data_IF_292268143971
#
_entry.id   IF_292268143971
#
_cell.length_a   1.000
_cell.length_b   1.000
_cell.length_c   1.000
_cell.angle_alpha   90.00
_cell.angle_beta   90.00
_cell.angle_gamma   90.00
#
_symmetry.space_group_name_H-M   'P 1'
#
loop_
_entity.id
_entity.type
_entity.pdbx_description
1 polymer ?
#
# COMPACT_ATOMS: atom_id res chain seq x y z
N UNK A 1 -3.42 -11.93 -35.82
CA UNK A 1 -2.26 -11.34 -34.92
C UNK A 1 -1.07 -12.29 -35.38
N UNK A 2 -0.67 -11.14 -36.34
CA UNK A 2 0.47 -11.63 -37.52
C UNK A 2 1.56 -10.99 -37.21
N UNK A 3 1.29 -9.58 -37.15
CA UNK A 3 2.33 -8.47 -36.23
C UNK A 3 2.72 -8.94 -35.14
N UNK A 4 4.42 -9.36 -34.84
CA UNK A 4 4.79 -9.37 -33.90
C UNK A 4 4.56 -8.27 -32.86
N UNK A 5 4.61 -6.76 -33.34
CA UNK A 5 4.26 -5.51 -32.98
C UNK A 5 3.46 -4.92 -31.88
N UNK A 6 2.26 -5.90 -32.29
CA UNK A 6 1.01 -5.89 -31.92
C UNK A 6 0.63 -6.27 -30.23
N UNK A 7 1.59 -6.42 -29.64
CA UNK A 7 1.39 -7.07 -28.02
C UNK A 7 0.26 -6.58 -27.29
N UNK A 8 -0.07 -5.24 -27.34
CA UNK A 8 -0.98 -4.42 -26.81
C UNK A 8 -2.55 -5.00 -27.25
N UNK A 9 -2.62 -5.68 -28.62
CA UNK A 9 -4.20 -6.19 -29.04
C UNK A 9 -4.25 -7.59 -27.93
N UNK A 10 -2.89 -8.34 -27.98
CA UNK A 10 -3.19 -9.31 -27.58
C UNK A 10 -3.78 -9.72 -25.48
N UNK A 11 -3.06 -8.34 -25.11
CA UNK A 11 -3.51 -7.45 -23.78
C UNK A 11 -5.10 -7.58 -24.15
N UNK A 12 -5.34 -6.78 -24.80
CA UNK A 12 -7.21 -6.46 -24.55
C UNK A 12 -7.78 -7.58 -24.94
N UNK A 13 -7.27 -8.54 -26.00
CA UNK A 13 -7.95 -9.53 -26.44
C UNK A 13 -8.53 -11.09 -25.32
N UNK A 14 -7.07 -10.94 -24.36
CA UNK A 14 -6.72 -11.55 -23.09
C UNK A 14 -8.44 -11.00 -22.19
N UNK A 15 -8.93 -9.53 -21.99
CA UNK A 15 -9.72 -9.70 -21.37
C UNK A 15 -11.19 -10.12 -21.81
N UNK A 16 -11.36 -10.48 -23.50
CA UNK A 16 -12.27 -10.71 -23.76
C UNK A 16 -12.72 -12.15 -23.86
N UNK A 17 -11.21 -12.79 -23.58
CA UNK A 17 -11.60 -14.30 -23.94
C UNK A 17 -11.71 -14.86 -22.50
N UNK A 18 -12.28 -16.42 -22.29
CA UNK A 18 -12.10 -17.29 -21.25
C UNK A 18 -11.00 -17.46 -20.57
N UNK A 19 -11.07 -17.69 -19.38
CA UNK A 19 -9.38 -17.55 -18.19
C UNK A 19 -8.58 -18.53 -18.66
N UNK A 20 -8.90 -20.25 -19.58
CA UNK A 20 -7.85 -20.87 -19.74
C UNK A 20 -7.36 -20.01 -20.82
N UNK A 21 -7.57 -19.79 -21.97
CA UNK A 21 -7.45 -19.17 -22.79
C UNK A 21 -6.74 -18.05 -23.26
N UNK A 22 -7.09 -17.19 -22.39
CA UNK A 22 -6.52 -15.96 -22.40
C UNK A 22 -5.11 -15.92 -21.55
N UNK A 23 -4.90 -16.81 -20.18
CA UNK A 23 -4.02 -17.04 -20.17
C UNK A 23 -2.91 -17.76 -20.79
N UNK A 24 -3.49 -18.80 -22.05
CA UNK A 24 -2.16 -19.23 -22.73
C UNK A 24 -1.86 -18.20 -24.14
N UNK A 25 -2.85 -17.30 -24.52
CA UNK A 25 -3.20 -16.07 -25.21
C UNK A 25 -1.80 -15.16 -24.89
N UNK A 26 -1.62 -14.96 -23.29
CA UNK A 26 -0.79 -13.89 -22.79
C UNK A 26 0.57 -14.51 -23.16
N UNK A 27 0.47 -16.15 -22.44
CA UNK A 27 2.04 -16.74 -22.15
C UNK A 27 2.85 -16.81 -23.87
N UNK A 28 2.12 -16.80 -24.97
CA UNK A 28 2.54 -16.92 -26.22
C UNK A 28 2.62 -15.20 -26.52
N UNK A 29 2.19 -14.44 -26.42
CA UNK A 29 2.58 -13.12 -26.23
C UNK A 29 3.97 -12.37 -25.66
N UNK A 30 4.20 -13.01 -24.64
CA UNK A 30 4.81 -13.10 -23.81
C UNK A 30 6.09 -13.64 -24.46
N UNK A 31 6.13 -14.94 -24.65
CA UNK A 31 7.14 -15.51 -25.56
C UNK A 31 7.53 -14.65 -26.61
N UNK A 32 6.50 -14.44 -27.37
CA UNK A 32 6.73 -13.68 -28.82
C UNK A 32 7.47 -11.88 -28.17
N UNK A 33 7.00 -11.25 -27.55
CA UNK A 33 7.85 -9.94 -26.89
C UNK A 33 9.03 -10.34 -26.63
N UNK A 34 9.25 -11.05 -25.85
CA UNK A 34 10.76 -11.26 -25.57
C UNK A 34 11.81 -11.83 -26.40
N UNK A 35 11.47 -12.58 -27.66
CA UNK A 35 11.98 -12.84 -28.67
C UNK A 35 11.82 -11.47 -29.47
N UNK A 36 11.44 -10.56 -29.80
CA UNK A 36 11.05 -9.48 -30.25
C UNK A 36 12.22 -8.38 -29.89
N UNK A 37 12.23 -8.51 -28.01
CA UNK A 37 13.04 -8.08 -27.44
C UNK A 37 14.92 -8.22 -27.40
N UNK A 38 14.67 -9.35 -27.78
CA UNK A 38 15.92 -10.14 -27.89
C UNK A 38 16.53 -9.55 -29.49
N UNK A 39 15.35 -9.95 -30.37
CA UNK A 39 15.96 -9.63 -31.58
C UNK A 39 17.25 -7.82 -31.26
N UNK A 40 15.55 -6.55 -30.66
CA UNK A 40 16.26 -5.67 -30.82
C UNK A 40 17.51 -5.10 -30.21
N UNK A 41 17.00 -5.48 -28.61
CA UNK A 41 18.38 -4.89 -27.24
C UNK A 41 19.39 -5.94 -27.67
N UNK A 42 19.10 -7.31 -28.33
CA UNK A 42 20.04 -8.08 -27.84
C UNK A 42 20.34 -9.04 -27.21
N UNK A 43 20.42 -10.50 -27.46
CA UNK A 43 20.17 -11.46 -26.35
C UNK A 43 20.55 -11.30 -24.64
N UNK A 44 21.06 -10.63 -24.44
CA UNK A 44 21.39 -10.71 -22.81
C UNK A 44 20.65 -9.37 -22.25
N UNK A 45 19.78 -8.92 -23.41
CA UNK A 45 18.89 -7.56 -22.48
C UNK A 45 18.28 -7.60 -21.36
N UNK A 46 17.93 -9.38 -21.12
CA UNK A 46 16.99 -9.79 -19.94
C UNK A 46 18.05 -10.24 -18.52
N UNK A 47 19.42 -10.18 -18.85
CA UNK A 47 20.58 -11.03 -18.04
C UNK A 47 21.00 -9.69 -16.68
N UNK A 48 21.31 -10.23 -15.18
CA UNK A 48 20.98 -8.67 -14.34
C UNK A 48 21.93 -7.98 -14.65
N UNK A 49 23.36 -8.60 -15.42
CA UNK A 49 24.18 -7.19 -15.56
C UNK A 49 24.64 -6.51 -16.81
N UNK A 50 23.06 -6.86 -18.04
CA UNK A 50 22.85 -5.78 -18.94
C UNK A 50 22.73 -4.75 -18.36
N UNK A 51 22.86 -4.04 -19.45
CA UNK A 51 22.99 -2.01 -19.07
C UNK A 51 21.35 -2.08 -19.47
N UNK A 52 20.45 -2.56 -19.49
CA UNK A 52 18.91 -2.60 -19.99
C UNK A 52 18.20 -2.88 -18.87
N UNK A 53 18.93 -3.91 -18.21
CA UNK A 53 17.93 -4.12 -16.47
C UNK A 53 17.89 -3.07 -16.00
N UNK A 54 16.99 -2.69 -15.45
CA UNK A 54 16.45 -1.62 -14.38
C UNK A 54 15.86 -0.25 -15.03
N UNK A 55 16.10 -0.18 -16.18
CA UNK A 55 16.24 0.70 -17.11
C UNK A 55 14.68 0.81 -18.63
N UNK A 56 13.94 -0.77 -18.53
CA UNK A 56 12.93 -1.00 -19.31
C UNK A 56 11.95 -0.20 -19.63
N UNK A 57 11.65 0.91 -18.21
CA UNK A 57 10.57 2.10 -18.37
C UNK A 57 11.02 2.92 -18.84
N UNK A 58 12.37 3.06 -19.21
CA UNK A 58 13.21 4.63 -20.05
C UNK A 58 13.22 3.88 -21.62
N UNK A 59 13.04 2.77 -22.10
CA UNK A 59 13.15 2.23 -23.21
C UNK A 59 11.81 2.15 -23.53
N UNK A 60 11.30 2.67 -24.78
CA UNK A 60 9.76 2.73 -24.97
C UNK A 60 9.48 1.23 -25.74
N UNK A 61 10.07 0.97 -26.12
CA UNK A 61 9.83 -0.14 -27.00
C UNK A 61 9.74 -1.34 -26.28
N UNK A 62 10.29 -1.33 -25.05
CA UNK A 62 9.52 -2.25 -24.11
C UNK A 62 8.22 -2.01 -23.15
N UNK A 63 7.76 -0.95 -23.56
CA UNK A 63 6.50 -0.85 -22.46
C UNK A 63 5.48 -1.65 -23.21
N UNK A 64 5.33 -2.30 -24.55
CA UNK A 64 4.15 -3.23 -24.82
C UNK A 64 4.03 -4.17 -24.10
N UNK A 65 5.72 -4.63 -24.05
CA UNK A 65 5.82 -5.91 -23.40
C UNK A 65 5.73 -6.05 -21.83
N UNK A 66 6.20 -5.29 -20.76
CA UNK A 66 5.89 -4.70 -19.70
C UNK A 66 4.36 -4.36 -19.12
N UNK A 67 3.31 -3.82 -19.89
CA UNK A 67 1.94 -4.19 -20.24
C UNK A 67 0.96 -5.58 -20.08
N UNK A 68 2.00 -6.16 -20.72
CA UNK A 68 1.68 -7.92 -20.88
C UNK A 68 2.07 -8.55 -19.54
N UNK A 69 2.75 -8.24 -19.00
CA UNK A 69 3.44 -9.06 -17.77
C UNK A 69 2.53 -8.42 -16.63
N UNK A 70 2.35 -7.19 -17.03
CA UNK A 70 2.06 -6.42 -15.46
C UNK A 70 0.64 -6.21 -15.56
N UNK A 71 -0.16 -5.81 -16.83
CA UNK A 71 -1.16 -5.34 -16.61
C UNK A 71 -2.37 -6.60 -17.05
N UNK A 72 -1.90 -7.58 -17.97
CA UNK A 72 -2.70 -8.95 -18.10
C UNK A 72 -2.36 -10.02 -17.58
N UNK A 73 -1.02 -10.66 -17.18
CA UNK A 73 -0.60 -11.66 -16.62
C UNK A 73 -0.52 -11.97 -14.81
N UNK A 74 -0.78 -10.82 -14.58
CA UNK A 74 -0.38 -10.44 -12.55
C UNK A 74 -1.61 -10.66 -12.43
N UNK A 75 -2.59 -10.45 -13.31
CA UNK A 75 -3.92 -9.73 -12.97
C UNK A 75 -5.14 -11.45 -13.01
N UNK A 76 -4.48 -11.95 -14.01
CA UNK A 76 -5.15 -12.63 -15.04
C UNK A 76 -4.77 -13.89 -13.67
N UNK A 77 -3.69 -14.13 -13.36
CA UNK A 77 -2.92 -15.79 -13.00
C UNK A 77 -3.86 -15.21 -11.31
N UNK A 78 -3.86 -13.79 -10.71
CA UNK A 78 -4.80 -13.86 -9.86
C UNK A 78 -5.96 -14.25 -9.65
N UNK A 79 -6.88 -14.08 -10.70
CA UNK A 79 -7.74 -14.47 -10.72
C UNK A 79 -8.52 -15.87 -10.93
N UNK A 80 -7.66 -16.73 -11.38
CA UNK A 80 -7.00 -17.92 -11.93
C UNK A 80 -6.76 -18.71 -10.73
N UNK A 81 -6.25 -17.41 -9.02
CA UNK A 81 -5.64 -18.38 -8.01
C UNK A 81 -4.18 -19.05 -8.47
N UNK A 82 -3.94 -18.85 -9.45
CA UNK A 82 -2.28 -19.12 -9.11
C UNK A 82 -1.39 -18.36 -9.01
N UNK A 83 -1.30 -18.18 -7.52
CA UNK A 83 -0.21 -16.44 -6.92
C UNK A 83 0.63 -16.79 -7.17
N UNK A 84 1.08 -17.86 -7.29
CA UNK A 84 2.94 -18.29 -7.14
C UNK A 84 3.34 -17.42 -8.46
N UNK A 85 2.42 -18.07 -9.72
CA UNK A 85 2.93 -17.37 -10.95
C UNK A 85 3.03 -16.03 -11.01
N UNK A 86 1.77 -15.47 -10.40
CA UNK A 86 1.74 -13.79 -10.31
C UNK A 86 2.87 -13.47 -9.61
N UNK A 87 2.90 -13.49 -8.37
CA UNK A 87 4.19 -13.24 -7.48
C UNK A 87 5.44 -13.25 -8.39
N UNK A 88 5.83 -14.26 -9.41
CA UNK A 88 7.26 -14.36 -9.89
C UNK A 88 7.05 -13.49 -11.13
N UNK A 89 6.32 -13.38 -11.51
CA UNK A 89 6.14 -12.04 -12.73
C UNK A 89 6.19 -10.94 -11.85
N UNK A 90 5.62 -10.65 -11.51
CA UNK A 90 6.14 -9.47 -10.27
C UNK A 90 7.35 -9.36 -10.00
N UNK A 91 8.00 -10.20 -9.44
CA UNK A 91 9.30 -10.01 -9.40
C UNK A 91 10.42 -9.72 -10.64
N UNK A 92 9.95 -10.60 -11.76
CA UNK A 92 10.81 -10.23 -12.56
C UNK A 92 10.11 -8.38 -13.30
N UNK A 93 9.08 -8.23 -13.15
CA UNK A 93 8.83 -6.56 -13.47
C UNK A 93 9.79 -6.03 -12.85
N UNK A 94 9.56 -6.29 -11.51
CA UNK A 94 10.36 -5.20 -10.41
C UNK A 94 12.06 -5.42 -10.57
N UNK A 95 12.18 -6.53 -11.01
CA UNK A 95 13.72 -6.95 -11.56
C UNK A 95 13.87 -5.66 -12.88
N UNK A 96 13.14 -5.99 -13.73
CA UNK A 96 12.87 -5.27 -15.26
C UNK A 96 13.15 -3.55 -14.68
N UNK A 97 11.83 -3.48 -13.94
CA UNK A 97 12.20 -1.71 -13.71
C UNK A 97 11.60 -1.38 -12.20
N UNK A 98 13.00 -1.52 -11.33
CA UNK A 98 12.89 -1.20 -10.34
C UNK A 98 12.62 0.03 -9.51
N UNK A 99 12.44 0.85 -10.52
CA UNK A 99 11.41 2.41 -9.84
C UNK A 99 10.28 2.14 -9.96
N UNK A 100 9.62 1.14 -10.17
CA UNK A 100 7.83 0.71 -9.73
C UNK A 100 7.10 1.38 -10.43
N UNK A 101 7.70 2.01 -11.81
CA UNK A 101 6.62 3.00 -12.46
C UNK A 101 5.34 2.76 -12.77
N UNK A 102 4.98 1.41 -12.74
CA UNK A 102 3.56 0.83 -12.89
C UNK A 102 2.84 0.63 -11.24
N UNK A 103 3.72 0.95 -10.16
CA UNK A 103 2.88 1.19 -8.65
C UNK A 103 2.88 -0.72 -8.92
N UNK A 104 3.60 -1.70 -8.93
CA UNK A 104 3.45 -3.45 -8.78
C UNK A 104 3.87 -2.95 -7.21
N UNK A 105 4.24 -2.52 -6.31
CA UNK A 105 5.03 -2.59 -5.02
C UNK A 105 3.76 -2.89 -4.77
N UNK A 106 2.81 -1.67 -4.50
CA UNK A 106 1.28 -1.62 -3.62
C UNK A 106 0.66 -3.50 -3.66
N UNK A 107 0.85 -3.73 -4.73
CA UNK A 107 0.45 -5.27 -4.71
C UNK A 107 0.95 -6.51 -4.06
N UNK A 108 2.70 -6.55 -4.81
CA UNK A 108 3.34 -7.58 -4.43
C UNK A 108 3.80 -8.20 -3.22
N UNK A 109 3.18 -7.41 -2.20
CA UNK A 109 3.05 -7.92 -0.88
C UNK A 109 1.72 -8.68 -0.27
N UNK A 110 0.60 -8.27 -1.06
CA UNK A 110 -0.22 -8.94 -0.78
C UNK A 110 -0.74 -10.06 -1.52
N UNK A 111 0.50 -10.51 -2.23
CA UNK A 111 0.72 -11.39 -3.69
C UNK A 111 1.27 -12.72 -3.01
N UNK A 112 2.79 -11.77 -2.18
CA UNK A 112 3.07 -12.95 -1.73
C UNK A 112 2.33 -13.62 -0.27
N UNK A 113 1.80 -13.12 0.16
CA UNK A 113 0.92 -13.37 1.17
C UNK A 113 -0.38 -14.51 0.73
N UNK A 114 -0.42 -14.15 -0.47
CA UNK A 114 -1.57 -15.13 -0.80
C UNK A 114 -0.89 -16.56 -1.65
N UNK A 115 0.05 -16.81 -2.05
CA UNK A 115 1.37 -17.43 -2.29
C UNK A 115 1.77 -18.67 -1.40
N UNK A 116 1.69 -17.97 0.44
CA UNK A 116 2.26 -18.52 0.96
C UNK A 116 3.42 -18.19 1.72
N UNK A 117 4.31 -17.55 0.71
CA UNK A 117 5.46 -16.97 1.20
C UNK A 117 5.59 -15.97 2.02
N UNK A 118 4.92 -15.65 3.46
CA UNK A 118 4.67 -14.92 4.23
C UNK A 118 6.20 -14.09 4.68
N UNK A 119 7.35 -15.17 4.58
CA UNK A 119 8.71 -14.63 5.07
C UNK A 119 8.90 -13.68 4.05
N UNK A 120 9.03 -13.66 2.79
CA UNK A 120 9.48 -13.25 1.50
C UNK A 120 8.69 -12.02 1.74
N UNK A 121 7.52 -11.65 1.86
CA UNK A 121 6.23 -10.55 1.76
C UNK A 121 7.04 -9.77 2.92
N UNK A 122 7.04 -10.12 4.49
CA UNK A 122 7.52 -9.43 5.09
C UNK A 122 9.10 -8.21 5.18
N UNK A 123 9.71 -9.56 4.09
CA UNK A 123 11.36 -9.01 3.70
C UNK A 123 10.96 -7.54 2.79
N UNK A 124 10.37 -7.74 1.72
CA UNK A 124 9.94 -6.94 0.84
C UNK A 124 9.36 -5.89 1.15
N UNK A 125 8.43 -6.18 2.22
CA UNK A 125 7.47 -4.47 2.93
C UNK A 125 8.97 -3.84 3.84
N UNK A 126 9.66 -4.59 4.41
CA UNK A 126 10.70 -4.04 5.39
C UNK A 126 11.91 -3.44 4.53
N UNK A 127 12.29 -3.75 3.49
CA UNK A 127 13.22 -3.18 2.23
C UNK A 127 12.28 -1.78 1.63
N UNK A 128 11.44 -1.82 1.46
CA UNK A 128 10.56 -0.77 0.98
C UNK A 128 10.38 0.73 2.31
N UNK A 129 10.19 -0.01 3.26
CA UNK A 129 9.72 0.61 4.54
C UNK A 129 11.44 1.36 4.47
N UNK A 130 12.61 0.40 4.98
CA UNK A 130 13.72 1.51 4.65
C UNK A 130 14.21 2.06 4.17
N UNK A 131 14.21 1.83 2.56
CA UNK A 131 14.13 2.84 1.67
C UNK A 131 13.72 4.49 1.74
N UNK A 132 14.45 5.49 1.45
CA UNK A 132 13.64 6.58 1.52
C UNK A 132 12.72 6.56 0.49
N UNK A 133 11.67 7.11 -0.28
CA UNK A 133 10.94 7.22 -1.41
C UNK A 133 12.41 7.91 -2.74
N UNK A 134 12.89 8.31 -2.38
CA UNK A 134 14.32 8.74 -3.63
C UNK A 134 15.04 8.15 -3.62
N UNK A 135 15.38 6.19 -2.99
CA UNK A 135 15.99 5.49 -3.61
C UNK A 135 15.22 4.10 -3.60
N UNK A 136 15.45 3.99 -4.48
CA UNK A 136 14.45 2.48 -5.45
C UNK A 136 15.55 1.24 -4.38
N UNK A 137 15.06 0.33 -3.69
CA UNK A 137 15.57 -1.01 -3.06
C UNK A 137 16.47 -1.54 -4.33
N UNK A 138 17.35 -2.52 -3.98
CA UNK A 138 18.22 -3.09 -5.00
C UNK A 138 17.13 -4.20 -5.87
N UNK A 139 17.17 -4.33 -7.45
CA UNK A 139 16.27 -5.24 -8.15
C UNK A 139 14.82 -4.63 -7.66
N UNK A 140 14.37 -3.16 -7.12
CA UNK A 140 12.75 -3.16 -6.78
C UNK A 140 12.18 -3.55 -5.21
N UNK A 141 12.96 -4.19 -4.99
CA UNK A 141 12.76 -5.50 -3.37
C UNK A 141 12.68 -6.81 -3.22
N UNK A 142 12.78 -7.28 -4.41
CA UNK A 142 12.77 -8.76 -4.27
C UNK A 142 14.24 -9.62 -4.09
N UNK A 143 14.60 -8.81 -3.12
CA UNK A 143 16.01 -9.22 -2.34
C UNK A 143 15.47 -10.07 -1.04
N UNK A 144 15.21 -10.95 -1.22
CA UNK A 144 14.13 -11.73 0.20
C UNK A 144 15.82 -11.96 0.64
N UNK A 145 16.43 -11.11 2.25
CA UNK A 145 17.21 -11.10 2.83
C UNK A 145 17.04 -11.40 4.23
N UNK A 146 16.49 -12.29 5.08
CA UNK A 146 16.28 -11.41 6.36
C UNK A 146 17.13 -10.76 7.61
N UNK A 147 16.01 -9.66 7.09
CA UNK A 147 16.04 -8.55 7.62
C UNK A 147 15.64 -8.44 9.48
N UNK A 148 16.37 -8.89 10.54
CA UNK A 148 16.31 -8.99 12.17
C UNK A 148 15.13 -7.57 12.16
N UNK A 149 15.82 -6.63 12.05
CA UNK A 149 15.65 -5.39 12.55
C UNK A 149 14.71 -4.92 11.94
N UNK A 150 13.32 -4.16 12.94
CA UNK A 150 12.68 -3.09 12.64
C UNK A 150 13.14 -1.40 12.21
N UNK A 151 12.67 -1.35 10.53
CA UNK A 151 13.16 0.25 10.59
C UNK A 151 12.41 1.24 11.28
N UNK A 152 13.06 2.14 11.57
CA UNK A 152 12.14 3.56 11.85
C UNK A 152 11.39 3.81 10.43
N UNK A 153 9.89 3.66 10.92
CA UNK A 153 9.04 3.92 10.48
C UNK A 153 8.53 5.36 9.79
N UNK A 154 8.73 5.83 8.96
CA UNK A 154 8.68 6.83 8.17
C UNK A 154 6.86 6.95 7.54
N UNK A 155 6.35 8.11 7.39
CA UNK A 155 4.79 7.66 6.77
C UNK A 155 4.78 7.29 5.49
N UNK A 156 4.69 5.95 5.10
CA UNK A 156 5.00 5.23 3.53
C UNK A 156 3.25 5.11 3.31
N UNK A 157 3.30 4.49 2.22
CA UNK A 157 1.55 3.44 1.81
C UNK A 157 1.21 2.73 2.48
N UNK A 158 0.05 3.04 3.19
CA UNK A 158 -1.03 2.53 3.83
C UNK A 158 -0.77 0.89 3.94
N UNK A 159 -1.11 0.03 2.22
CA UNK A 159 -1.24 -0.71 2.12
C UNK A 159 0.22 -1.52 2.55
N UNK A 160 1.42 -1.16 2.14
CA UNK A 160 2.49 -1.17 2.41
C UNK A 160 2.83 -2.13 3.97
N UNK A 161 2.24 -1.43 4.84
CA UNK A 161 2.10 -1.21 6.22
C UNK A 161 0.96 -2.35 6.51
N UNK A 162 -0.04 -2.36 6.09
CA UNK A 162 -1.36 -3.31 6.50
C UNK A 162 -0.17 -4.60 6.32
N UNK A 163 0.05 -4.89 4.79
CA UNK A 163 1.03 -6.03 4.61
C UNK A 163 2.05 -6.42 5.44
N UNK A 164 2.51 -5.52 6.02
CA UNK A 164 3.69 -5.53 7.35
C UNK A 164 3.02 -6.37 8.14
N UNK A 165 2.00 -5.83 9.10
CA UNK A 165 1.19 -6.57 9.83
C UNK A 165 0.71 -7.46 10.16
N UNK A 166 -0.08 -7.77 8.35
CA UNK A 166 -0.45 -9.31 7.96
C UNK A 166 0.34 -10.40 8.42
N UNK A 167 1.69 -9.79 7.88
CA UNK A 167 2.65 -10.53 7.60
C UNK A 167 3.61 -11.28 9.08
N UNK A 168 3.43 -10.73 9.88
CA UNK A 168 4.31 -10.24 11.11
C UNK A 168 3.11 -11.15 12.41
N UNK A 169 1.68 -11.05 11.64
CA UNK A 169 0.84 -11.86 12.39
C UNK A 169 1.26 -13.44 11.84
N UNK A 170 0.64 -13.59 11.10
CA UNK A 170 0.86 -14.93 10.33
C UNK A 170 2.33 -15.59 10.90
N UNK A 171 3.10 -14.74 10.94
CA UNK A 171 4.54 -15.38 11.22
C UNK A 171 4.69 -16.03 12.77
N UNK A 172 3.94 -14.70 13.52
CA UNK A 172 4.74 -14.50 15.36
C UNK A 172 3.20 -14.56 16.05
N UNK A 173 2.18 -14.77 15.20
CA UNK A 173 1.01 -14.39 16.18
C UNK A 173 0.88 -12.62 16.46
N UNK A 174 -0.08 -12.51 17.49
CA UNK A 174 0.11 -11.38 17.56
C UNK A 174 1.37 -10.73 18.69
N UNK A 175 1.85 -10.16 18.30
CA UNK A 175 3.23 -9.49 18.80
C UNK A 175 2.80 -8.13 19.16
N UNK A 176 3.88 -7.40 19.80
CA UNK A 176 3.99 -5.82 19.86
C UNK A 176 4.24 -5.25 18.34
N UNK A 177 5.03 -5.83 17.90
CA UNK A 177 5.43 -5.62 16.34
C UNK A 177 4.22 -5.61 15.03
N UNK A 178 3.50 -6.42 15.05
CA UNK A 178 2.59 -6.16 13.92
C UNK A 178 1.39 -5.20 14.78
N UNK A 179 1.31 -5.18 16.02
CA UNK A 179 0.41 -4.06 16.39
C UNK A 179 0.91 -2.83 16.32
N UNK A 180 1.81 -2.55 16.09
CA UNK A 180 2.72 -1.50 15.56
C UNK A 180 2.59 -0.93 14.40
N UNK A 181 2.74 -2.17 13.38
CA UNK A 181 2.39 -1.81 11.95
C UNK A 181 1.09 -1.03 11.73
N UNK A 182 0.27 -2.56 12.42
CA UNK A 182 -1.61 -2.05 12.41
C UNK A 182 -1.89 -0.91 12.94
N UNK A 183 -1.20 -0.05 13.85
CA UNK A 183 -1.28 1.21 14.27
C UNK A 183 -1.05 2.01 13.37
N UNK A 184 0.09 2.42 12.98
CA UNK A 184 0.64 2.83 11.67
C UNK A 184 0.17 3.09 10.69
N UNK A 185 -0.41 1.61 9.94
CA UNK A 185 -1.38 1.97 8.78
C UNK A 185 -2.80 2.44 9.01
N UNK A 186 -3.36 2.26 10.51
CA UNK A 186 -4.81 2.60 10.36
C UNK A 186 -5.09 4.04 10.57
N UNK A 187 -3.55 4.67 11.02
CA UNK A 187 -3.64 5.92 11.11
C UNK A 187 -3.37 6.34 9.57
N UNK A 188 -2.84 6.20 8.84
CA UNK A 188 -2.20 6.24 7.25
C UNK A 188 -3.84 6.09 6.43
N UNK A 189 -4.47 5.34 6.54
CA UNK A 189 -5.90 4.78 6.22
C UNK A 189 -6.55 4.00 6.67
N UNK A 190 -7.32 4.90 7.71
CA UNK A 190 -8.23 4.53 8.47
C UNK A 190 -9.59 3.23 7.54
N UNK A 191 -9.65 3.85 6.23
CA UNK A 191 -10.84 3.48 5.79
C UNK A 191 -10.35 1.05 5.53
N UNK A 192 -9.70 1.01 5.03
CA UNK A 192 -9.03 -0.17 4.99
C UNK A 192 -9.39 -1.54 6.06
N UNK A 193 -9.19 -0.76 7.69
CA UNK A 193 -9.99 -1.64 8.86
C UNK A 193 -11.27 -1.31 9.16
N UNK A 194 -11.46 0.34 8.58
CA UNK A 194 -13.08 -0.24 8.85
C UNK A 194 -13.86 -0.83 7.90
N UNK A 195 -13.32 -1.34 6.47
CA UNK A 195 -14.25 -1.94 5.54
C UNK A 195 -13.99 -3.53 6.36
N UNK A 196 -12.56 -3.91 6.61
CA UNK A 196 -12.77 -5.26 7.61
C UNK A 196 -13.23 -5.24 8.77
N UNK A 197 -13.08 -4.70 9.49
CA UNK A 197 -13.97 -4.61 10.94
C UNK A 197 -15.83 -4.76 10.51
N UNK A 198 -16.28 -3.71 9.20
CA UNK A 198 -17.42 -3.47 9.09
C UNK A 198 -17.92 -5.56 8.00
N UNK A 199 -16.98 -6.44 8.00
CA UNK A 199 -17.17 -7.60 7.49
C UNK A 199 -17.76 -7.08 6.27
N UNK A 200 -17.10 -6.25 5.69
CA UNK A 200 -17.90 -6.23 4.16
C UNK A 200 -17.31 -6.84 3.41
N UNK A 201 -18.02 -7.85 2.10
CA UNK A 201 -18.04 -8.51 1.54
C UNK A 201 -16.33 -8.26 0.22
N UNK A 202 -15.60 -9.37 -0.19
CA UNK A 202 -14.71 -8.97 -1.23
C UNK A 202 -15.66 -8.19 -2.42
N UNK A 203 -15.12 -7.39 -2.68
CA UNK A 203 -15.16 -6.83 -3.96
C UNK A 203 -15.18 -7.76 -4.97
N UNK A 204 -16.16 -7.82 -5.94
CA UNK A 204 -16.24 -8.26 -7.64
C UNK A 204 -15.13 -8.15 -8.59
N UNK A 205 -14.19 -7.04 -8.16
CA UNK A 205 -13.74 -6.29 -9.46
C UNK A 205 -12.33 -5.37 -8.56
N UNK A 206 -11.59 -5.24 -9.12
CA UNK A 206 -10.74 -3.89 -9.17
C UNK A 206 -11.07 -2.95 -9.31
N UNK A 207 -11.15 -1.95 -8.39
CA UNK A 207 -11.48 -0.50 -8.60
C UNK A 207 -10.71 0.16 -9.92
N UNK A 208 -11.80 0.74 -10.80
CA UNK A 208 -11.48 1.25 -12.41
C UNK A 208 -10.64 2.78 -12.32
N UNK A 209 -11.70 3.28 -10.83
CA UNK A 209 -10.90 4.93 -10.87
C UNK A 209 -9.81 5.32 -10.60
N UNK A 210 -9.22 6.42 -11.29
CA UNK A 210 -7.58 6.87 -10.09
C UNK A 210 -7.65 6.85 -8.87
N UNK A 211 -6.24 6.18 -8.94
CA UNK A 211 -5.68 6.10 -7.13
C UNK A 211 -5.33 7.38 -6.79
N UNK A 212 -5.43 7.59 -5.65
CA UNK A 212 -5.62 8.51 -4.79
C UNK A 212 -4.51 8.11 -3.45
N UNK A 213 -3.18 8.67 -2.86
CA UNK A 213 -3.06 8.30 -2.11
C UNK A 213 -3.20 8.01 -0.81
N UNK A 214 -3.27 6.97 -0.13
CA UNK A 214 -4.08 6.34 0.87
C UNK A 214 -5.54 6.58 0.67
N UNK A 215 -6.02 6.67 -0.55
CA UNK A 215 -7.87 6.91 -0.63
C UNK A 215 -8.41 5.34 -0.80
N UNK A 216 -9.89 6.12 -0.72
CA UNK A 216 -10.87 4.85 -0.51
C UNK A 216 -10.66 3.96 -1.63
N UNK A 217 -10.26 4.25 -2.65
CA UNK A 217 -9.82 3.44 -3.53
C UNK A 217 -8.93 2.37 -3.68
N UNK A 218 -7.82 2.61 -3.07
CA UNK A 218 -6.69 1.88 -3.23
C UNK A 218 -7.13 1.13 -1.65
N UNK A 219 -7.94 1.58 -0.32
CA UNK A 219 -8.30 0.65 0.44
C UNK A 219 -9.47 -1.12 -0.22
N UNK A 220 -10.28 -0.01 -1.59
CA UNK A 220 -11.35 -1.15 -2.39
C UNK A 220 -10.01 -2.29 -2.84
N UNK A 221 -9.00 -2.32 -3.52
CA UNK A 221 -7.82 -2.76 -4.07
C UNK A 221 -7.30 -3.36 -3.14
N UNK A 222 -6.86 -3.48 -1.79
CA UNK A 222 -6.24 -4.07 -1.07
C UNK A 222 -7.46 -5.03 -0.66
N UNK A 223 -8.65 -4.40 -0.50
CA UNK A 223 -9.57 -5.88 -0.21
C UNK A 223 -10.20 -6.92 -1.04
N UNK A 224 -10.18 -6.50 -2.13
CA UNK A 224 -9.59 -7.30 -3.40
C UNK A 224 -8.63 -8.52 -3.46
N UNK A 225 -7.66 -7.69 -3.53
CA UNK A 225 -6.57 -8.87 -2.87
C UNK A 225 -6.11 -9.32 -1.49
N UNK A 226 -6.68 -9.09 -0.43
CA UNK A 226 -6.10 -9.14 1.09
C UNK A 226 -7.03 -9.88 1.82
N UNK A 227 -8.69 -9.73 1.28
CA UNK A 227 -9.57 -9.85 2.36
C UNK A 227 -9.50 -11.68 2.75
N UNK A 228 -9.91 -12.47 2.05
CA UNK A 228 -9.29 -14.41 1.93
C UNK A 228 -8.38 -14.59 3.16
N UNK A 229 -7.25 -13.91 3.15
CA UNK A 229 -6.11 -13.41 3.99
C UNK A 229 -6.38 -13.28 5.70
N UNK A 230 -7.17 -12.42 5.92
CA UNK A 230 -7.86 -11.99 6.84
C UNK A 230 -8.86 -12.90 7.75
N UNK A 231 -9.81 -13.26 6.67
CA UNK A 231 -11.01 -14.11 7.24
C UNK A 231 -10.59 -15.39 7.73
N UNK A 232 -9.53 -16.26 7.08
CA UNK A 232 -8.24 -17.10 7.44
C UNK A 232 -7.73 -16.93 9.36
N UNK A 233 -7.71 -15.57 9.38
CA UNK A 233 -7.14 -15.72 10.70
C UNK A 233 -8.68 -15.60 11.79
N UNK A 234 -7.95 -15.68 12.97
CA UNK A 234 -9.07 -15.93 13.98
C UNK A 234 -9.44 -14.54 14.35
N UNK A 235 -10.42 -13.94 13.80
CA UNK A 235 -10.66 -12.63 13.67
C UNK A 235 -10.78 -12.08 15.39
N UNK A 236 -11.54 -12.84 16.20
CA UNK A 236 -11.53 -12.63 17.44
C UNK A 236 -10.02 -11.81 17.98
N UNK A 237 -9.52 -12.38 17.75
CA UNK A 237 -7.38 -11.33 18.31
C UNK A 237 -7.73 -10.25 17.98
N UNK A 238 -8.43 -9.61 16.23
CA UNK A 238 -7.80 -8.26 16.16
C UNK A 238 -9.77 -7.16 16.84
N UNK A 239 -10.44 -8.15 17.18
CA UNK A 239 -11.34 -7.42 18.39
C UNK A 239 -10.48 -6.99 19.59
N UNK A 240 -9.67 -7.67 20.06
CA UNK A 240 -9.16 -7.03 21.34
C UNK A 240 -8.98 -6.24 21.24
N UNK A 241 -7.91 -5.99 20.04
CA UNK A 241 -6.73 -4.68 19.93
C UNK A 241 -8.17 -3.17 19.40
N UNK A 242 -9.41 -3.50 20.03
CA UNK A 242 -10.10 -2.45 19.69
C UNK A 242 -10.43 -1.41 21.19
N UNK A 243 -9.28 -1.49 22.07
CA UNK A 243 -9.83 -0.40 23.14
C UNK A 243 -8.59 0.58 22.89
N UNK A 244 -8.92 0.78 21.63
CA UNK A 244 -8.03 2.34 21.25
C UNK A 244 -8.71 3.66 22.29
N UNK A 245 -8.29 3.88 23.16
CA UNK A 245 -8.62 4.93 23.96
C UNK A 245 -8.26 6.32 23.23
N UNK A 246 -8.51 7.00 23.11
CA UNK A 246 -8.48 8.54 22.82
C UNK A 246 -7.78 9.48 23.59
N UNK A 247 -7.51 8.99 24.75
CA UNK A 247 -6.83 9.47 25.64
C UNK A 247 -5.98 8.49 26.99
N UNK A 248 -5.39 9.12 27.61
CA UNK A 248 -4.88 8.33 28.56
C UNK A 248 -5.98 8.62 29.81
N UNK A 249 -6.61 9.85 30.04
CA UNK A 249 -8.19 9.64 30.85
C UNK A 249 -8.80 9.06 30.78
N UNK A 250 -9.68 8.51 29.29
CA UNK A 250 -10.10 7.87 28.24
C UNK A 250 -10.05 6.47 29.29
N UNK A 251 -8.33 5.97 28.78
CA UNK A 251 -8.12 4.47 29.32
C UNK A 251 -8.34 4.61 30.55
N UNK A 252 -7.89 5.51 31.39
CA UNK A 252 -8.00 5.43 32.96
C UNK A 252 -9.21 5.24 33.29
N UNK A 253 -10.34 6.40 33.08
CA UNK A 253 -12.24 5.90 33.61
C UNK A 253 -12.76 4.63 32.86
N UNK A 254 -12.40 4.45 31.63
CA UNK A 254 -13.11 3.35 31.15
C UNK A 254 -12.24 1.64 31.55
N UNK A 255 -11.35 1.83 31.60
CA UNK A 255 -10.03 0.51 31.90
C UNK A 255 -11.48 -0.25 33.04
N UNK A 256 -12.15 0.26 34.21
CA UNK A 256 -12.97 -0.41 35.16
C UNK A 256 -13.83 -0.66 34.73
N UNK A 257 -14.70 -0.12 33.53
CA UNK A 257 -15.70 -0.77 32.77
C UNK A 257 -15.29 -1.86 32.17
N UNK A 258 -14.30 -1.42 31.21
CA UNK A 258 -13.25 -3.06 30.59
C UNK A 258 -13.01 -4.36 31.00
N UNK A 259 -12.67 -4.13 32.57
CA UNK A 259 -11.72 -5.24 33.17
C UNK A 259 -12.99 -6.11 33.43
N UNK A 260 -13.27 -7.22 32.63
CA UNK A 260 -13.81 -8.33 32.70
C UNK A 260 -13.72 -9.09 34.23
N UNK A 261 -14.87 -9.09 34.96
CA UNK A 261 -14.93 -10.33 35.79
C UNK A 261 -14.37 -11.14 35.47
N UNK A 262 -13.32 -12.34 36.05
CA UNK A 262 -12.43 -13.21 35.35
C UNK A 262 -13.68 -14.55 35.20
N UNK A 263 -15.12 -14.40 35.44
CA UNK A 263 -16.02 -15.59 35.35
C UNK A 263 -16.97 -16.00 34.04
N UNK A 264 -17.23 -14.71 33.04
CA UNK A 264 -17.60 -15.27 31.96
C UNK A 264 -17.27 -15.45 30.67
N UNK A 265 -18.02 -16.24 30.11
CA UNK A 265 -17.78 -16.45 28.50
C UNK A 265 -17.64 -15.32 27.93
N UNK A 266 -16.46 -15.21 26.91
CA UNK A 266 -15.68 -14.05 26.14
C UNK A 266 -17.46 -14.05 25.16
N UNK A 267 -18.45 -13.06 25.23
CA UNK A 267 -18.65 -12.64 24.13
C UNK A 267 -18.38 -10.79 23.52
N UNK A 268 -17.34 -10.51 23.26
CA UNK A 268 -16.35 -9.69 22.64
C UNK A 268 -17.28 -8.94 21.78
N UNK A 269 -18.30 -7.83 21.88
CA UNK A 269 -18.54 -6.96 21.75
C UNK A 269 -18.17 -5.75 22.07
N UNK A 270 -16.83 -5.16 21.44
CA UNK A 270 -16.25 -4.21 21.97
C UNK A 270 -16.90 -2.89 22.18
N UNK A 271 -17.42 -2.28 23.49
CA UNK A 271 -17.93 -1.19 23.68
C UNK A 271 -17.00 -0.18 23.11
N UNK A 272 -17.38 1.21 22.10
CA UNK A 272 -16.93 2.27 21.52
C UNK A 272 -16.10 2.81 23.03
N UNK A 273 -15.20 3.28 23.31
CA UNK A 273 -14.76 4.80 24.19
C UNK A 273 -16.10 5.83 24.55
N UNK A 274 -16.31 6.18 25.15
CA UNK A 274 -17.04 7.06 25.54
C UNK A 274 -17.14 8.08 24.71
N UNK A 275 -16.09 8.69 23.84
CA UNK A 275 -16.01 9.94 22.97
C UNK A 275 -16.38 9.32 21.80
N UNK A 276 -15.99 7.97 21.30
CA UNK A 276 -15.99 7.75 20.48
C UNK A 276 -17.55 6.80 20.25
N UNK A 277 -18.30 6.83 20.84
CA UNK A 277 -19.75 6.26 21.09
C UNK A 277 -20.73 7.57 21.02
N UNK A 278 -20.11 9.09 21.36
CA UNK A 278 -20.77 10.33 21.50
C UNK A 278 -20.29 10.58 19.69
N UNK A 279 -19.18 10.89 19.49
CA UNK A 279 -19.48 11.06 17.80
C UNK A 279 -20.10 10.24 17.13
N UNK A 280 -20.05 8.48 17.13
CA UNK A 280 -20.98 7.71 16.47
C UNK A 280 -22.70 8.36 16.44
N UNK A 281 -23.21 8.90 17.54
CA UNK A 281 -24.30 8.92 18.24
C UNK A 281 -24.54 10.41 17.49
N UNK A 282 -23.89 11.38 17.43
CA UNK A 282 -23.92 12.78 16.23
C UNK A 282 -23.84 12.59 14.84
N UNK A 283 -22.82 11.73 14.28
CA UNK A 283 -23.05 11.36 13.19
C UNK A 283 -24.40 10.48 13.02
N UNK A 284 -24.46 9.38 13.55
CA UNK A 284 -26.13 9.30 13.56
C UNK A 284 -27.02 9.93 13.61
N UNK A 285 -27.23 11.13 14.50
CA UNK A 285 -28.31 12.15 14.39
C UNK A 285 -28.07 12.96 13.63
N UNK A 286 -27.11 13.41 13.05
CA UNK A 286 -27.03 14.34 12.02
C UNK A 286 -27.66 13.44 10.47
N UNK A 287 -27.06 12.33 10.03
CA UNK A 287 -27.70 11.64 9.23
C UNK A 287 -29.37 11.56 9.52
N UNK A 288 -29.59 11.37 10.19
CA UNK A 288 -30.98 11.19 10.57
C UNK A 288 -31.88 12.70 10.69
N UNK A 289 -31.25 13.60 10.25
CA UNK A 289 -31.73 14.94 10.61
C UNK A 289 -32.52 15.20 12.19
N UNK A 290 -32.12 14.71 13.27
CA UNK A 290 -32.18 14.83 14.35
C UNK A 290 -31.07 15.63 15.56
N UNK A 291 -31.67 16.59 16.02
CA UNK A 291 -30.81 17.72 17.10
C UNK A 291 -29.46 16.37 17.51
N UNK A 292 -28.32 17.35 17.75
CA UNK A 292 -27.69 16.78 18.23
C UNK A 292 -27.45 16.70 19.66
N UNK A 293 -27.20 15.27 19.98
CA UNK A 293 -27.50 15.37 21.54
C UNK A 293 -26.31 16.50 22.08
N UNK A 294 -26.60 16.76 23.45
CA UNK A 294 -25.56 17.77 24.15
C UNK A 294 -24.77 17.05 24.79
N UNK A 295 -23.32 17.43 24.18
CA UNK A 295 -22.12 16.95 24.60
C UNK A 295 -21.51 17.74 26.16
N UNK A 296 -21.25 16.72 27.01
CA UNK A 296 -21.00 16.74 28.42
C UNK A 296 -19.81 17.87 28.37
N UNK A 297 -19.24 17.96 27.31
CA UNK A 297 -17.83 18.52 27.51
C UNK A 297 -17.84 19.97 27.44
N UNK A 298 -19.45 20.50 27.21
CA UNK A 298 -19.32 22.13 27.01
C UNK A 298 -20.46 22.88 28.52
N UNK A 299 -20.63 22.18 29.30
CA UNK A 299 -20.90 22.21 30.74
C UNK A 299 -20.48 23.17 31.45
N UNK A 300 -18.92 23.19 31.47
CA UNK A 300 -17.96 22.94 32.78
C UNK A 300 -17.74 24.71 31.90
N UNK A 301 -17.72 24.94 31.11
CA UNK A 301 -17.19 26.77 30.85
C UNK A 301 -17.91 27.51 30.67
N UNK A 302 -19.30 27.75 30.36
CA UNK A 302 -20.12 28.96 30.16
C UNK A 302 -20.42 29.49 31.39
N UNK A 303 -20.14 29.71 32.02
CA UNK A 303 -19.99 30.69 33.24
C UNK A 303 -18.75 31.77 33.11
N UNK A 304 -18.44 32.73 31.86
CA UNK A 304 -18.07 34.33 32.26
C UNK A 304 -19.18 34.91 31.02
N UNK A 305 -19.50 35.72 31.59
CA UNK A 305 -20.14 37.09 30.97
C UNK A 305 -19.56 38.13 30.27
N UNK A 306 -18.68 38.15 29.06
CA UNK A 306 -18.54 39.27 28.61
C UNK A 306 -18.73 40.11 27.76
N UNK A 307 -19.20 41.24 27.71
CA UNK A 307 -20.06 42.41 26.96
C UNK A 307 -19.39 42.39 25.31
N UNK A 308 -20.12 42.51 24.53
CA UNK A 308 -19.91 42.68 23.17
C UNK A 308 -19.00 43.93 22.92
N UNK A 309 -17.94 43.70 22.31
CA UNK A 309 -16.91 45.24 21.29
C UNK A 309 -17.13 44.92 20.86
N UNK A 310 -18.05 46.31 20.02
CA UNK A 310 -18.14 47.09 19.08
C UNK A 310 -16.83 46.78 17.59
N UNK A 311 -17.00 46.35 16.63
CA UNK A 311 -15.98 46.36 15.62
C UNK A 311 -16.06 47.33 14.69
N UNK A 312 -15.29 48.32 14.70
CA UNK A 312 -14.99 49.16 13.80
C UNK A 312 -14.24 48.81 12.01
N UNK A 313 -14.73 48.57 11.36
CA UNK A 313 -14.52 48.82 9.90
C UNK A 313 -13.04 49.44 9.87
N UNK A 314 -12.14 48.39 9.15
CA UNK A 314 -11.34 49.06 8.60
C UNK A 314 -10.74 48.78 6.58
N UNK A 315 -10.43 49.50 6.17
CA UNK A 315 -10.24 49.48 4.52
C UNK A 315 -9.42 49.00 3.94
N UNK A 316 -9.71 47.94 3.23
CA UNK A 316 -8.61 46.87 2.09
C UNK A 316 -7.91 48.10 1.28
N UNK A 317 -6.91 48.26 1.67
CA UNK A 317 -5.19 48.46 0.21
C UNK A 317 -4.46 47.12 -0.22
N UNK A 318 -5.03 47.16 -1.06
CA UNK A 318 -4.20 46.78 -2.43
C UNK A 318 -2.43 46.90 -2.19
N UNK A 319 -1.92 45.63 -2.28
CA UNK A 319 -0.54 45.78 -2.95
C UNK A 319 -0.39 44.39 -3.77
N UNK A 320 0.17 45.02 -5.00
CA UNK A 320 0.99 44.49 -6.31
C UNK A 320 2.51 44.29 -5.59
N UNK A 321 2.67 42.88 -5.70
CA UNK A 321 4.12 42.72 -5.60
C UNK A 321 4.62 41.76 -6.63
N UNK A 322 5.09 42.45 -8.13
CA UNK A 322 5.73 41.45 -8.82
C UNK A 322 7.43 40.90 -8.00
N UNK A 323 7.49 39.89 -8.57
CA UNK A 323 8.87 38.96 -7.88
C UNK A 323 9.11 38.33 -8.88
N UNK A 324 10.52 38.64 -9.73
CA UNK A 324 10.99 37.93 -10.69
C UNK A 324 12.20 37.69 -9.71
N UNK A 325 12.08 36.01 -9.67
CA UNK A 325 13.70 35.29 -9.33
C UNK A 325 14.28 34.65 -10.42
N UNK A 326 15.29 34.98 -10.70
CA UNK A 326 16.32 33.93 -11.96
C UNK A 326 16.58 33.01 -11.24
N UNK A 327 17.12 32.33 -12.07
CA UNK A 327 17.28 30.53 -11.79
C UNK A 327 19.02 30.83 -11.55
N UNK A 328 19.28 30.22 -10.36
CA UNK A 328 20.95 30.15 -10.62
C UNK A 328 21.20 28.56 -10.72
N UNK A 329 21.96 28.59 -11.67
CA UNK A 329 22.63 26.80 -12.03
C UNK A 329 23.22 26.81 -10.94
N UNK A 330 23.15 25.12 -10.36
CA UNK A 330 24.61 24.60 -9.77
C UNK A 330 25.38 23.90 -10.64
N UNK A 331 26.54 23.99 -10.32
CA UNK A 331 27.40 23.10 -11.20
C UNK A 331 27.52 21.94 -10.96
N UNK A 332 27.53 20.99 -12.05
CA UNK A 332 28.01 19.50 -12.02
C UNK A 332 29.37 19.29 -11.55
N UNK A 333 29.77 18.54 -10.12
CA UNK A 333 31.00 17.37 -9.82
C UNK A 333 30.61 16.18 -10.55
N UNK A 334 31.55 16.01 -11.25
CA UNK A 334 31.72 14.69 -12.01
C UNK A 334 33.30 14.09 -11.03
N UNK A 335 32.44 12.93 -10.26
CA UNK A 335 33.68 11.88 -9.51
C UNK A 335 33.45 11.09 -10.66
N UNK A 336 35.16 10.85 -11.53
CA UNK A 336 35.37 10.03 -12.16
C UNK A 336 35.95 8.63 -10.95
N UNK A 337 35.52 7.80 -10.82
CA UNK A 337 36.02 6.58 -10.23
C UNK A 337 37.26 5.87 -11.18
N UNK A 338 38.05 6.04 -10.79
CA UNK A 338 39.44 5.35 -11.25
C UNK A 338 39.76 3.45 -10.68
N UNK A 339 38.92 2.59 -11.43
CA UNK A 339 39.55 1.27 -10.77
C UNK A 339 40.87 0.92 -11.67
N UNK A 340 41.78 0.81 -10.65
CA UNK A 340 43.02 0.16 -10.61
C UNK A 340 42.55 -1.63 -10.61
N UNK A 341 43.45 -2.17 -11.77
CA UNK A 341 43.01 -3.25 -11.93
C UNK A 341 45.03 -3.80 -11.80
N UNK A 342 45.06 -4.06 -10.95
CA UNK A 342 46.66 -4.96 -10.54
C UNK A 342 46.56 -6.02 -9.26
N UNK A 343 46.75 -7.69 -9.51
CA UNK A 343 47.26 -8.01 -9.27
C UNK A 343 47.16 -9.72 -9.93
N UNK A 344 47.68 -10.64 -10.63
CA UNK A 344 48.26 -11.08 -11.13
C UNK A 344 49.50 -11.49 -10.15
N UNK A 345 49.54 -13.27 -10.07
CA UNK A 345 50.69 -13.87 -9.64
C UNK A 345 50.55 -13.96 -7.98
N UNK A 346 50.78 -15.38 -8.01
CA UNK A 346 50.70 -16.21 -5.78
C UNK A 346 50.08 -17.37 -6.32
#
# INVERSE_FOLDING_TARGET
MEDGNNLDAFVQAAFLFPLPEALKALENAEAKGREGLKQRLGATCFDDGSKEVGKFYSILETHPYMRILVQAQVRLYFEAGLFGKSSDTMIDMLRLCPGDNMAQRTWHGSMLLSAGRTVDALSFVKQWLAHNRRQTPPRGGPYFKHLLQLPIIRAQTSIILHTAALACFRLWGDCPVDRQYLQLAARANPTILTKILAKIDKPRSLNNNPRGFNSPEEAQDYLWLTENLCSNVNCDTIEQLQAVYCTQECQKSDWKAHKHSESQPISCFARPCKQQKQIKDMVRAYQKGKPIPPTEYNESKSTSRHAPATYATRPSSSRICDDDGSLERAPSASASWVFDKDSTEG
#
